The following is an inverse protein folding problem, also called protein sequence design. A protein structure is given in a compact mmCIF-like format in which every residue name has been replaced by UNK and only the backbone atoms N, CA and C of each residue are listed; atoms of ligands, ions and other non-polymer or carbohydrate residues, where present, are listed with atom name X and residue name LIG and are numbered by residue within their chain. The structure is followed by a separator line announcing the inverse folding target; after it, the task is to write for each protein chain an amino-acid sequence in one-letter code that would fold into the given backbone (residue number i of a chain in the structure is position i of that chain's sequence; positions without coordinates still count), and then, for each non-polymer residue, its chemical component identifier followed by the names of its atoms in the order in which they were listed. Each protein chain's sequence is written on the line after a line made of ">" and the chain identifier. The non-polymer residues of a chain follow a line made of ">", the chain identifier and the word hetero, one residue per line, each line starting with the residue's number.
data_IF_894837737855
#
_entry.id   IF_894837737855
#
_cell.length_a   1.000
_cell.length_b   1.000
_cell.length_c   1.000
_cell.angle_alpha   90.00
_cell.angle_beta   90.00
_cell.angle_gamma   90.00
#
_symmetry.space_group_name_H-M   'P 1'
#
loop_
_entity.id
_entity.type
_entity.pdbx_description
1 polymer ?
#
# COMPACT_ATOMS: atom_id res chain seq x y z
N UNK A 1 55.47 34.84 28.75
CA UNK A 1 55.45 33.18 27.83
C UNK A 1 54.41 32.01 27.75
N UNK A 2 53.42 32.28 27.44
CA UNK A 2 52.52 30.99 27.70
C UNK A 2 52.47 29.92 25.97
N UNK A 3 53.41 28.70 26.21
CA UNK A 3 53.60 27.99 25.37
C UNK A 3 52.23 27.15 25.39
N UNK A 4 50.82 27.13 24.18
CA UNK A 4 49.67 26.69 24.24
C UNK A 4 50.59 25.10 23.55
N UNK A 5 50.86 23.97 24.28
CA UNK A 5 50.73 23.03 23.95
C UNK A 5 49.61 22.04 22.93
N UNK A 6 49.68 22.34 21.92
CA UNK A 6 48.57 21.84 20.96
C UNK A 6 48.57 20.49 21.19
N UNK A 7 48.00 19.76 21.58
CA UNK A 7 47.33 18.54 21.71
C UNK A 7 46.91 17.66 20.22
N UNK A 8 47.86 17.32 19.28
CA UNK A 8 47.67 16.27 18.30
C UNK A 8 46.67 15.51 17.77
N UNK A 9 45.93 15.45 17.58
CA UNK A 9 44.53 14.60 16.85
C UNK A 9 45.55 13.15 16.59
N UNK A 10 45.23 12.30 17.35
CA UNK A 10 46.09 10.70 16.89
C UNK A 10 45.21 10.38 15.82
N UNK A 11 45.78 10.38 14.44
CA UNK A 11 45.24 10.08 13.22
C UNK A 11 45.61 8.43 13.66
N UNK A 12 44.00 7.49 13.33
CA UNK A 12 44.25 6.26 13.18
C UNK A 12 44.77 5.74 11.76
N UNK A 13 46.52 5.12 12.29
CA UNK A 13 46.92 4.72 11.19
C UNK A 13 46.75 3.18 10.39
N UNK A 14 47.03 3.35 9.22
CA UNK A 14 47.21 1.48 8.42
C UNK A 14 47.20 0.31 9.35
N UNK A 15 48.78 0.87 10.15
CA UNK A 15 49.24 -0.21 11.59
C UNK A 15 47.99 -0.37 12.32
N UNK A 16 47.84 0.43 12.59
CA UNK A 16 46.69 -0.03 13.90
C UNK A 16 45.04 -0.11 12.86
N UNK A 17 45.26 -0.36 11.81
CA UNK A 17 43.85 -0.97 11.16
C UNK A 17 44.30 -2.37 11.07
N UNK A 18 45.42 -2.61 10.41
CA UNK A 18 45.81 -3.94 10.27
C UNK A 18 46.10 -4.64 11.24
N UNK A 19 46.55 -4.14 12.03
CA UNK A 19 46.68 -4.89 13.97
C UNK A 19 44.75 -5.18 13.85
N UNK A 20 44.47 -4.48 13.87
CA UNK A 20 42.47 -5.00 14.11
C UNK A 20 42.15 -6.18 13.47
N UNK A 21 42.38 -5.70 12.24
CA UNK A 21 42.15 -7.26 10.93
C UNK A 21 42.99 -8.71 11.27
N UNK A 22 44.54 -8.28 11.56
CA UNK A 22 45.10 -9.13 12.27
C UNK A 22 44.93 -10.01 13.61
N UNK A 23 43.82 -10.05 14.27
CA UNK A 23 43.34 -10.29 15.78
C UNK A 23 44.28 -10.18 16.44
N UNK A 24 45.35 -9.42 16.62
CA UNK A 24 46.57 -9.08 17.50
C UNK A 24 45.27 -8.51 19.08
N UNK A 25 44.51 -7.88 18.37
CA UNK A 25 43.38 -6.74 19.55
C UNK A 25 42.50 -7.96 19.86
N UNK A 26 42.19 -8.71 19.44
CA UNK A 26 41.19 -9.68 19.94
C UNK A 26 41.45 -10.70 20.67
N UNK A 27 42.91 -11.05 20.51
CA UNK A 27 43.64 -12.40 21.38
C UNK A 27 43.82 -11.67 22.95
N UNK A 28 43.65 -10.49 22.70
CA UNK A 28 43.44 -10.20 24.52
C UNK A 28 42.84 -10.38 25.45
N UNK A 29 43.23 -11.05 26.39
CA UNK A 29 42.36 -11.55 27.61
C UNK A 29 40.97 -11.06 27.96
N UNK A 30 41.24 -8.97 27.77
CA UNK A 30 40.01 -8.59 28.01
C UNK A 30 38.58 -8.74 26.94
N UNK A 31 39.61 -8.55 25.36
CA UNK A 31 38.34 -8.26 24.42
C UNK A 31 37.65 -9.62 23.97
N UNK A 32 38.63 -11.30 24.46
CA UNK A 32 38.11 -12.03 24.72
C UNK A 32 36.80 -12.44 25.87
N UNK A 33 37.35 -12.25 26.60
CA UNK A 33 35.62 -12.16 27.48
C UNK A 33 34.45 -11.06 27.00
N UNK A 34 34.79 -10.58 26.52
CA UNK A 34 33.76 -9.65 25.62
C UNK A 34 33.25 -9.66 24.74
N UNK A 35 33.94 -11.12 24.01
CA UNK A 35 33.61 -11.25 22.44
C UNK A 35 31.86 -11.77 22.42
N UNK A 36 31.29 -12.39 23.65
CA UNK A 36 29.86 -12.80 23.86
C UNK A 36 29.04 -11.27 23.07
N UNK A 37 29.12 -10.07 24.01
CA UNK A 37 28.85 -8.37 24.13
C UNK A 37 28.57 -8.72 22.41
N UNK A 38 30.37 -8.39 21.58
CA UNK A 38 30.42 -8.21 20.35
C UNK A 38 29.33 -9.22 19.30
N UNK A 39 29.08 -10.54 19.24
CA UNK A 39 28.14 -11.43 18.42
C UNK A 39 26.72 -10.70 19.19
N UNK A 40 26.51 -10.19 20.25
CA UNK A 40 25.03 -9.68 20.10
C UNK A 40 24.96 -8.62 19.44
N UNK A 41 26.07 -7.64 18.98
CA UNK A 41 25.74 -5.94 18.26
C UNK A 41 25.50 -6.93 17.13
N UNK A 42 26.76 -7.74 16.68
CA UNK A 42 26.45 -8.42 15.19
C UNK A 42 25.20 -9.03 14.71
N UNK A 43 24.52 -9.54 15.79
CA UNK A 43 23.34 -10.39 15.69
C UNK A 43 22.19 -9.19 15.52
N UNK A 44 22.77 -8.03 16.73
CA UNK A 44 21.16 -7.03 16.19
C UNK A 44 21.49 -6.78 14.82
N UNK A 45 23.02 -6.27 14.49
CA UNK A 45 22.99 -5.61 12.96
C UNK A 45 22.43 -6.55 11.32
N UNK A 46 22.41 -7.25 11.91
CA UNK A 46 21.74 -8.74 10.93
C UNK A 46 20.47 -8.26 11.29
N UNK A 47 19.68 -8.96 12.53
CA UNK A 47 18.66 -8.53 12.44
C UNK A 47 17.82 -6.80 12.09
N UNK A 48 18.20 -5.94 11.90
CA UNK A 48 18.05 -4.64 11.88
C UNK A 48 18.01 -5.11 10.05
N UNK A 49 19.43 -5.34 9.75
CA UNK A 49 19.12 -5.25 8.14
C UNK A 49 18.50 -6.29 7.37
N UNK A 50 17.62 -7.16 8.20
CA UNK A 50 16.57 -8.40 7.60
C UNK A 50 15.64 -7.63 7.86
N UNK A 51 14.91 -6.56 8.15
CA UNK A 51 13.95 -6.19 9.08
C UNK A 51 13.62 -5.10 7.92
N UNK A 52 14.66 -4.48 7.80
CA UNK A 52 14.74 -2.94 6.47
C UNK A 52 14.64 -4.01 4.86
N UNK A 53 15.15 -4.88 4.88
CA UNK A 53 14.54 -5.55 3.57
C UNK A 53 12.94 -6.22 3.41
N UNK A 54 12.68 -6.96 4.96
CA UNK A 54 11.30 -7.46 4.92
C UNK A 54 10.70 -6.17 4.40
N UNK A 55 10.57 -5.15 5.69
CA UNK A 55 10.13 -3.71 5.16
C UNK A 55 9.97 -3.07 3.84
N UNK A 56 11.31 -3.07 2.69
CA UNK A 56 11.54 -2.90 1.22
C UNK A 56 10.13 -3.53 0.68
N UNK A 57 10.27 -4.72 0.78
CA UNK A 57 9.55 -5.80 0.06
C UNK A 57 7.95 -5.39 0.16
N UNK A 58 7.74 -5.51 1.82
CA UNK A 58 6.24 -5.56 1.76
C UNK A 58 5.35 -3.89 1.67
N UNK A 59 6.47 -3.26 1.52
CA UNK A 59 5.85 -1.48 1.09
C UNK A 59 6.10 -1.54 -0.59
N UNK A 60 6.70 -2.55 -1.31
CA UNK A 60 6.48 -2.43 -2.39
C UNK A 60 5.10 -3.04 -3.48
N UNK A 61 4.77 -4.18 -2.12
CA UNK A 61 3.82 -5.05 -2.17
C UNK A 61 2.45 -4.07 -2.25
N UNK A 62 2.76 -3.36 -1.29
CA UNK A 62 1.58 -2.42 -0.70
C UNK A 62 1.40 -1.40 -1.76
N UNK A 63 2.30 -1.20 -2.66
CA UNK A 63 2.13 -0.27 -3.50
C UNK A 63 1.12 -0.83 -4.82
N UNK A 64 2.19 -2.08 -5.05
CA UNK A 64 1.25 -2.97 -6.85
C UNK A 64 -0.41 -2.98 -6.16
N UNK A 65 -0.49 -3.32 -4.92
CA UNK A 65 -1.55 -3.69 -4.18
C UNK A 65 -2.46 -2.38 -4.57
N UNK A 66 -2.27 -1.57 -4.21
CA UNK A 66 -2.92 0.18 -4.35
C UNK A 66 -3.20 0.23 -5.56
N UNK A 67 -2.43 0.58 -6.42
CA UNK A 67 -2.92 0.21 -7.78
C UNK A 67 -4.14 0.05 -8.52
N UNK A 68 -3.87 -1.09 -8.26
CA UNK A 68 -4.76 -2.36 -9.06
C UNK A 68 -5.78 -1.84 -7.79
N UNK A 69 -5.93 -1.73 -6.57
CA UNK A 69 -7.67 -0.95 -5.96
C UNK A 69 -7.80 0.09 -6.97
N UNK A 70 -6.92 1.20 -7.04
CA UNK A 70 -7.66 2.46 -8.06
C UNK A 70 -8.52 1.63 -9.44
N UNK A 71 -7.41 0.95 -9.60
CA UNK A 71 -8.02 0.76 -11.27
C UNK A 71 -9.31 -0.22 -11.03
N UNK A 72 -9.52 -0.93 -10.03
CA UNK A 72 -11.19 -1.59 -9.64
C UNK A 72 -11.58 -0.63 -9.21
N UNK A 73 -11.20 0.15 -8.06
CA UNK A 73 -12.66 1.30 -8.26
C UNK A 73 -13.01 2.22 -9.38
N UNK A 74 -12.19 2.92 -9.98
CA UNK A 74 -12.56 3.03 -11.47
C UNK A 74 -13.04 2.30 -12.43
N UNK A 75 -12.98 1.65 -12.36
CA UNK A 75 -13.98 0.37 -13.51
C UNK A 75 -15.07 0.28 -12.80
N UNK A 76 -15.60 -0.32 -11.74
CA UNK A 76 -16.47 -0.22 -10.65
C UNK A 76 -17.20 0.70 -10.92
N UNK A 77 -17.25 2.33 -10.99
CA UNK A 77 -17.92 3.53 -11.52
C UNK A 77 -18.06 4.11 -13.03
N UNK A 78 -17.23 3.31 -13.47
CA UNK A 78 -17.74 3.40 -15.25
C UNK A 78 -18.33 2.04 -15.22
N UNK A 79 -18.15 1.17 -14.72
CA UNK A 79 -19.59 0.35 -15.29
C UNK A 79 -20.78 0.37 -14.16
N UNK A 80 -21.33 1.38 -13.15
CA UNK A 80 -22.10 1.84 -12.73
C UNK A 80 -22.42 3.12 -13.77
N UNK A 81 -21.66 3.57 -14.11
CA UNK A 81 -21.78 4.88 -15.18
C UNK A 81 -22.83 4.44 -16.37
N UNK A 82 -22.31 3.26 -16.54
CA UNK A 82 -22.74 2.34 -18.37
C UNK A 82 -23.78 2.02 -17.72
N UNK A 83 -24.00 1.62 -16.68
CA UNK A 83 -25.19 0.86 -16.05
C UNK A 83 -26.72 1.81 -16.41
N UNK A 84 -26.85 3.35 -15.43
CA UNK A 84 -27.20 4.49 -15.66
C UNK A 84 -27.63 5.18 -16.99
N UNK A 85 -26.34 4.48 -17.87
CA UNK A 85 -26.74 5.07 -19.09
C UNK A 85 -28.29 4.31 -19.89
N UNK A 86 -27.51 2.91 -19.55
CA UNK A 86 -28.79 1.81 -20.00
C UNK A 86 -29.70 1.65 -19.78
N UNK A 87 -30.18 2.46 -18.56
CA UNK A 87 -30.90 2.51 -17.86
C UNK A 87 -31.76 3.72 -17.57
N UNK A 88 -31.28 4.82 -18.74
CA UNK A 88 -32.21 5.98 -18.47
C UNK A 88 -33.23 5.54 -19.29
N UNK A 89 -34.42 6.62 -18.94
CA UNK A 89 -35.45 6.21 -19.60
C UNK A 89 -35.52 6.60 -21.35
N UNK A 90 -34.94 7.50 -21.36
CA UNK A 90 -34.63 8.20 -22.75
C UNK A 90 -34.40 7.42 -23.75
N UNK A 91 -32.91 6.45 -22.87
CA UNK A 91 -32.27 5.20 -23.85
C UNK A 91 -33.20 4.12 -23.80
N UNK A 92 -33.62 3.81 -22.90
CA UNK A 92 -35.17 2.97 -22.71
C UNK A 92 -36.19 2.79 -24.09
N UNK A 93 -36.68 4.09 -23.66
CA UNK A 93 -37.42 4.55 -24.94
C UNK A 93 -36.72 4.32 -26.39
N UNK A 94 -35.90 5.04 -26.22
CA UNK A 94 -35.23 4.67 -27.58
C UNK A 94 -35.28 2.90 -28.35
N UNK A 95 -34.60 2.44 -27.17
CA UNK A 95 -34.30 1.17 -27.42
C UNK A 95 -35.41 -0.05 -28.03
N UNK A 96 -36.77 0.03 -27.28
CA UNK A 96 -38.30 0.02 -27.21
C UNK A 96 -38.60 0.46 -28.67
N UNK A 97 -38.35 1.40 -28.94
CA UNK A 97 -38.86 2.21 -30.64
C UNK A 97 -37.95 1.40 -31.28
N UNK A 98 -36.88 1.24 -31.44
CA UNK A 98 -36.06 0.48 -32.52
C UNK A 98 -36.29 -1.04 -32.67
N UNK A 99 -36.25 -1.84 -31.31
CA UNK A 99 -36.91 -3.02 -31.56
C UNK A 99 -38.28 -3.74 -32.00
N UNK A 100 -39.04 -2.08 -32.05
CA UNK A 100 -40.79 -2.18 -32.56
C UNK A 100 -41.35 -3.06 -31.43
N UNK A 101 -41.32 -2.82 -29.94
CA UNK A 101 -41.53 -3.17 -29.44
C UNK A 101 -43.04 -2.48 -28.85
N UNK A 102 -44.13 -2.66 -29.23
CA UNK A 102 -45.11 -2.00 -28.65
C UNK A 102 -45.39 -1.66 -27.20
N UNK A 103 -44.19 -0.97 -26.91
CA UNK A 103 -44.70 0.03 -25.41
C UNK A 103 -45.11 1.24 -25.33
N UNK A 104 -45.30 2.07 -24.76
CA UNK A 104 -45.44 3.12 -24.53
C UNK A 104 -45.52 3.87 -23.33
N UNK A 105 -44.71 4.78 -23.14
CA UNK A 105 -44.13 5.20 -21.78
C UNK A 105 -45.53 5.77 -21.24
N UNK A 106 -45.82 5.82 -19.89
CA UNK A 106 -46.88 6.10 -19.20
C UNK A 106 -46.35 7.64 -19.16
N UNK A 107 -47.38 8.45 -19.47
CA UNK A 107 -47.23 9.89 -19.34
C UNK A 107 -48.04 10.24 -17.77
N UNK A 108 -49.21 9.64 -17.61
CA UNK A 108 -49.74 9.95 -16.43
C UNK A 108 -49.95 8.46 -15.25
N UNK A 109 -49.49 9.54 -14.23
CA UNK A 109 -49.18 8.26 -13.05
C UNK A 109 -50.24 7.07 -12.62
N UNK A 110 -49.92 6.15 -12.45
CA UNK A 110 -51.19 5.30 -11.86
C UNK A 110 -52.06 5.51 -10.95
N UNK A 111 -53.63 5.41 -11.01
CA UNK A 111 -54.36 5.81 -10.32
C UNK A 111 -55.07 4.91 -9.94
N UNK A 112 -55.22 4.65 -7.88
CA UNK A 112 -56.26 3.68 -8.08
C UNK A 112 -57.51 3.58 -8.22
N UNK A 113 -57.85 1.97 -8.51
CA UNK A 113 -59.00 2.20 -9.35
C UNK A 113 -60.15 1.81 -7.96
N UNK A 114 -61.05 2.10 -7.68
CA UNK A 114 -61.99 2.37 -6.50
C UNK A 114 -63.14 1.68 -7.01
N UNK A 115 -63.78 0.19 -7.13
CA UNK A 115 -64.63 -0.36 -7.90
C UNK A 115 -65.74 -0.16 -6.98
N UNK A 116 -66.88 0.53 -7.11
CA UNK A 116 -68.09 0.07 -6.56
C UNK A 116 -68.51 -1.28 -6.51
N UNK A 117 -69.11 -1.91 -5.85
CA UNK A 117 -69.83 -3.51 -5.75
C UNK A 117 -70.58 -2.99 -6.59
N UNK A 118 -71.41 -3.66 -7.84
CA UNK A 118 -72.52 -3.88 -8.69
C UNK A 118 -73.67 -4.53 -6.99
N UNK A 119 -74.51 -3.93 -6.72
CA UNK A 119 -75.30 -4.53 -6.47
C UNK A 119 -76.56 -4.89 -7.38
N UNK A 120 -76.12 -6.56 -7.44
CA UNK A 120 -77.46 -7.40 -8.58
C UNK A 120 -78.53 -6.88 -7.56
N UNK A 121 -79.58 -6.57 -8.55
CA UNK A 121 -81.15 -6.83 -7.90
C UNK A 121 -81.53 -7.78 -8.18
#
# INVERSE_FOLDING_TARGET
>A
MTEKKIKKAKRISKADLKSVLGGTILASETVTKQLPFVFFIVFLGIGLITNRYWTEKTIRKMELVRDSLKEFKAESVIHETQLMYINRPSEVTKKVIERKIDLIEPVEPAKKIFVKKIETK
#
